data_IF_815975734170
#
_entry.id   IF_815975734170
#
_cell.length_a   1.000
_cell.length_b   1.000
_cell.length_c   1.000
_cell.angle_alpha   90.00
_cell.angle_beta   90.00
_cell.angle_gamma   90.00
#
_symmetry.space_group_name_H-M   'P 1'
#
loop_
_entity.id
_entity.type
_entity.pdbx_description
1 polymer ?
#
# COMPACT_ATOMS: atom_id res chain seq x y z
N UNK A 1 60.52 -2.28 25.34
CA UNK A 1 61.68 -2.14 24.71
C UNK A 1 61.57 -3.52 23.64
N UNK A 2 61.27 -3.24 22.52
CA UNK A 2 61.17 -4.34 21.36
C UNK A 2 62.24 -3.48 20.51
N UNK A 3 63.41 -3.76 20.75
CA UNK A 3 64.63 -2.94 20.22
C UNK A 3 64.70 -4.12 18.92
N UNK A 4 64.97 -5.33 18.73
CA UNK A 4 64.87 -6.28 17.91
C UNK A 4 63.51 -7.13 17.47
N UNK A 5 63.45 -7.28 15.87
CA UNK A 5 62.13 -8.30 15.64
C UNK A 5 62.49 -9.69 15.80
N UNK A 6 62.63 -9.76 17.33
CA UNK A 6 62.92 -10.74 17.85
C UNK A 6 61.63 -11.64 18.51
N UNK A 7 61.32 -12.87 18.12
CA UNK A 7 59.92 -13.71 18.40
C UNK A 7 59.32 -13.69 17.15
N UNK A 8 59.33 -13.20 15.33
CA UNK A 8 58.45 -13.61 14.85
C UNK A 8 59.08 -14.25 13.78
N UNK A 9 58.23 -16.02 14.40
CA UNK A 9 58.51 -17.24 13.59
C UNK A 9 58.11 -17.67 12.45
N UNK A 10 58.95 -18.19 11.64
CA UNK A 10 57.74 -18.72 10.37
C UNK A 10 56.67 -19.91 10.75
N UNK A 11 56.48 -20.78 9.61
CA UNK A 11 55.48 -22.04 9.74
C UNK A 11 56.18 -23.07 10.49
N UNK A 12 57.66 -22.79 10.22
CA UNK A 12 59.06 -24.15 10.58
C UNK A 12 59.12 -23.84 11.93
N UNK A 13 58.65 -22.59 12.75
CA UNK A 13 59.25 -22.17 14.08
C UNK A 13 60.43 -21.34 13.92
N UNK A 14 61.08 -20.90 12.83
CA UNK A 14 62.37 -20.32 12.89
C UNK A 14 62.20 -19.14 12.60
N UNK A 15 63.10 -18.25 13.39
CA UNK A 15 63.11 -16.54 13.44
C UNK A 15 63.09 -16.05 12.01
N UNK A 16 62.66 -15.44 11.54
CA UNK A 16 61.76 -15.03 10.04
C UNK A 16 63.00 -14.15 9.56
N UNK A 17 63.07 -12.99 10.72
CA UNK A 17 64.15 -12.04 10.77
C UNK A 17 64.53 -11.68 11.81
N UNK A 18 65.98 -11.08 11.72
CA UNK A 18 66.55 -10.41 12.75
C UNK A 18 67.02 -9.05 12.09
N UNK A 19 66.03 -8.42 12.82
CA UNK A 19 66.57 -6.59 11.96
C UNK A 19 65.92 -6.08 13.58
N UNK A 20 67.13 -4.92 13.35
CA UNK A 20 66.95 -3.57 14.28
C UNK A 20 66.61 -2.75 13.11
N UNK A 21 65.00 -1.72 13.79
CA UNK A 21 65.14 -0.67 12.65
C UNK A 21 64.58 0.45 13.71
N UNK A 22 65.11 1.24 14.14
CA UNK A 22 65.14 2.88 14.60
C UNK A 22 64.65 3.92 13.37
N UNK A 23 64.71 5.28 13.97
CA UNK A 23 63.42 6.38 13.03
C UNK A 23 64.70 6.55 11.69
N UNK A 24 65.91 6.77 11.97
CA UNK A 24 66.82 6.81 10.78
C UNK A 24 67.83 5.24 10.65
N UNK A 25 67.82 4.54 11.06
CA UNK A 25 68.77 3.22 11.00
C UNK A 25 68.20 2.00 10.86
N UNK A 26 68.27 1.21 10.30
CA UNK A 26 68.01 -0.10 9.37
C UNK A 26 69.43 -0.95 9.82
N UNK A 27 69.46 -2.36 10.77
CA UNK A 27 70.28 -3.14 10.92
C UNK A 27 69.83 -4.10 10.93
N UNK A 28 70.68 -4.86 9.61
CA UNK A 28 69.90 -6.23 9.51
C UNK A 28 71.01 -7.35 9.23
N UNK A 29 70.96 -8.84 9.90
CA UNK A 29 72.19 -9.68 9.16
C UNK A 29 72.29 -9.66 7.86
N UNK A 30 71.10 -9.66 7.09
CA UNK A 30 71.53 -9.56 5.84
C UNK A 30 71.97 -8.58 4.66
N UNK A 31 71.44 -7.47 5.34
CA UNK A 31 71.40 -6.25 4.77
C UNK A 31 72.19 -5.27 5.38
N UNK A 32 73.35 -5.68 5.99
CA UNK A 32 73.88 -4.46 6.89
C UNK A 32 73.51 -3.67 7.45
N UNK A 33 74.14 -2.50 7.80
CA UNK A 33 73.59 -1.21 8.36
C UNK A 33 72.91 -0.49 7.38
N UNK A 34 71.75 0.57 7.15
CA UNK A 34 71.38 1.21 6.34
C UNK A 34 70.93 2.36 7.19
N UNK A 35 71.46 3.62 6.56
CA UNK A 35 70.99 4.98 6.94
C UNK A 35 69.71 5.59 6.11
N UNK A 36 68.56 5.86 6.61
CA UNK A 36 67.33 6.10 5.79
C UNK A 36 67.01 7.19 6.55
N UNK A 37 66.86 8.75 5.47
CA UNK A 37 66.11 9.71 5.95
C UNK A 37 65.23 10.14 5.20
N UNK A 38 63.79 10.12 5.33
CA UNK A 38 62.75 10.67 4.75
C UNK A 38 62.18 11.83 4.39
N UNK A 39 61.75 12.63 3.62
CA UNK A 39 61.53 13.66 3.74
C UNK A 39 59.88 13.95 3.17
N UNK A 40 59.20 15.09 3.09
CA UNK A 40 57.73 15.16 2.56
C UNK A 40 57.55 16.59 2.29
N UNK A 41 57.44 16.94 0.91
CA UNK A 41 57.66 18.05 0.64
C UNK A 41 56.75 18.56 -0.27
N UNK A 42 55.43 19.29 -0.07
CA UNK A 42 54.77 19.52 -1.36
C UNK A 42 53.85 18.62 -2.18
N UNK A 43 53.73 17.58 -1.54
CA UNK A 43 53.16 16.28 -1.88
C UNK A 43 53.67 15.51 -2.29
N UNK A 44 55.44 15.78 -2.64
CA UNK A 44 56.46 14.38 -3.06
C UNK A 44 57.48 14.33 -1.60
N UNK A 45 57.41 12.61 -1.70
CA UNK A 45 58.37 11.90 -1.09
C UNK A 45 59.65 12.21 -1.52
N UNK A 46 60.79 12.61 -0.53
CA UNK A 46 61.80 12.38 -0.97
C UNK A 46 63.18 11.50 -0.33
N UNK A 47 63.29 10.55 -0.57
CA UNK A 47 63.81 9.39 0.89
C UNK A 47 65.32 9.04 -0.03
N UNK A 48 66.32 9.55 1.03
CA UNK A 48 67.65 8.66 0.56
C UNK A 48 68.06 7.49 1.51
N UNK A 49 69.04 6.75 0.96
CA UNK A 49 69.01 5.40 1.48
C UNK A 49 70.53 5.20 1.38
N UNK A 50 71.49 4.94 2.52
CA UNK A 50 72.80 4.59 2.05
C UNK A 50 72.86 3.19 1.58
N UNK A 51 71.98 2.62 1.36
CA UNK A 51 72.13 1.29 0.57
C UNK A 51 71.30 1.13 -0.63
N UNK A 52 70.36 1.97 -0.94
CA UNK A 52 69.51 1.56 -2.14
C UNK A 52 69.40 3.23 -2.59
N UNK A 53 70.23 4.24 -2.56
CA UNK A 53 70.13 5.23 -3.05
C UNK A 53 68.90 6.44 -2.92
N UNK A 54 69.00 7.09 -3.34
CA UNK A 54 67.89 8.24 -3.62
C UNK A 54 66.55 7.99 -4.28
N UNK A 55 65.56 8.67 -3.79
CA UNK A 55 64.08 7.95 -4.44
C UNK A 55 63.14 9.32 -4.10
N UNK A 56 62.96 10.41 -5.47
CA UNK A 56 61.79 11.07 -5.27
C UNK A 56 60.16 10.11 -5.83
N UNK A 57 59.37 10.77 -5.04
CA UNK A 57 58.07 10.02 -5.36
C UNK A 57 57.06 10.94 -4.91
N UNK A 58 55.92 10.88 -5.85
CA UNK A 58 54.86 11.64 -6.02
C UNK A 58 53.28 10.71 -6.29
N UNK A 59 52.13 11.56 -6.30
CA UNK A 59 51.14 10.71 -6.35
C UNK A 59 49.97 12.45 -6.75
N UNK A 60 50.42 12.16 -8.40
CA UNK A 60 49.61 13.35 -9.11
C UNK A 60 48.25 13.29 -8.84
N UNK A 61 47.34 12.12 -9.32
CA UNK A 61 46.17 11.53 -9.46
C UNK A 61 46.09 10.27 -8.56
N UNK A 62 44.99 10.50 -7.82
CA UNK A 62 43.88 9.26 -7.39
C UNK A 62 44.94 7.69 -7.97
N UNK A 63 45.54 6.72 -7.00
CA UNK A 63 45.51 5.63 -7.57
C UNK A 63 46.82 5.50 -9.00
N UNK A 64 47.54 6.45 -9.02
CA UNK A 64 49.11 6.99 -10.02
C UNK A 64 50.28 7.44 -8.89
N UNK A 65 50.94 6.62 -9.22
CA UNK A 65 52.54 6.88 -8.17
C UNK A 65 53.46 7.30 -9.89
N UNK A 66 54.36 8.37 -9.48
CA UNK A 66 55.29 8.42 -10.16
C UNK A 66 56.28 8.76 -9.09
N UNK A 67 57.55 8.09 -9.61
CA UNK A 67 58.89 8.50 -9.14
C UNK A 67 59.97 8.15 -9.44
N UNK A 68 60.91 8.92 -9.31
CA UNK A 68 62.32 8.73 -9.69
C UNK A 68 63.77 7.99 -8.85
N UNK A 69 63.92 6.85 -8.93
CA UNK A 69 64.66 6.12 -8.18
C UNK A 69 66.19 5.57 -8.35
N UNK A 70 67.03 6.43 -8.21
CA UNK A 70 68.41 6.17 -8.83
C UNK A 70 68.24 6.33 -10.28
N UNK A 71 68.04 7.34 -10.76
CA UNK A 71 67.58 8.06 -12.05
C UNK A 71 66.84 6.98 -12.91
N UNK A 72 66.20 5.80 -12.21
CA UNK A 72 65.40 4.98 -12.89
C UNK A 72 63.34 5.60 -12.29
N UNK A 73 63.02 6.23 -13.75
CA UNK A 73 61.70 6.94 -13.93
C UNK A 73 60.68 5.75 -13.81
N UNK A 74 59.77 5.70 -12.94
CA UNK A 74 58.45 4.68 -12.23
C UNK A 74 57.28 5.13 -12.25
N UNK A 75 56.31 4.44 -13.57
CA UNK A 75 55.47 5.21 -13.32
C UNK A 75 54.04 3.88 -13.03
N UNK A 76 53.17 4.04 -12.16
CA UNK A 76 52.32 2.86 -11.70
C UNK A 76 50.97 3.91 -11.47
N UNK A 77 49.95 3.38 -12.36
CA UNK A 77 48.79 3.37 -11.87
C UNK A 77 47.74 2.06 -12.05
N UNK A 78 46.34 2.02 -10.59
CA UNK A 78 45.70 1.32 -10.75
C UNK A 78 44.44 1.71 -10.43
N UNK A 79 43.37 1.30 -11.39
CA UNK A 79 42.10 1.61 -11.24
C UNK A 79 40.85 0.51 -11.06
N UNK A 80 40.06 0.45 -10.38
CA UNK A 80 39.45 -0.27 -10.46
C UNK A 80 37.86 0.11 -10.53
N UNK A 81 36.98 -0.24 -11.63
CA UNK A 81 35.91 0.45 -11.88
C UNK A 81 34.76 -0.67 -12.76
N UNK A 82 33.43 -1.59 -11.83
CA UNK A 82 32.98 -2.21 -12.46
C UNK A 82 33.66 -3.84 -12.86
N UNK A 83 33.67 -4.35 -13.76
CA UNK A 83 34.00 -5.94 -14.38
C UNK A 83 35.59 -5.35 -14.68
N UNK A 84 36.18 -4.37 -15.03
CA UNK A 84 37.36 -3.74 -15.53
C UNK A 84 38.34 -3.61 -14.38
N UNK A 85 39.84 -3.88 -14.83
CA UNK A 85 40.80 -3.28 -13.87
C UNK A 85 41.59 -3.09 -15.00
N UNK A 86 42.41 -1.87 -14.90
CA UNK A 86 42.98 -0.96 -15.35
C UNK A 86 44.16 -0.85 -14.76
N UNK A 87 45.59 -1.40 -15.31
CA UNK A 87 46.78 -0.89 -14.50
C UNK A 87 47.74 -0.08 -15.75
N UNK A 88 47.80 0.87 -15.19
CA UNK A 88 49.06 1.63 -15.98
C UNK A 88 50.41 0.96 -15.65
N UNK A 89 51.35 1.33 -16.32
CA UNK A 89 52.83 1.52 -16.12
C UNK A 89 53.80 2.38 -17.11
N UNK A 90 54.90 2.23 -16.84
CA UNK A 90 55.67 3.22 -17.81
C UNK A 90 55.91 2.52 -19.43
N UNK A 91 55.69 0.83 -19.65
CA UNK A 91 55.53 0.06 -20.57
C UNK A 91 53.74 0.46 -21.01
N UNK A 92 53.29 1.39 -20.92
CA UNK A 92 51.80 1.50 -21.26
C UNK A 92 50.94 0.82 -20.21
N UNK A 93 49.28 0.96 -20.48
CA UNK A 93 48.55 0.63 -19.70
C UNK A 93 47.58 -1.07 -20.24
N UNK A 94 47.33 -1.81 -19.25
CA UNK A 94 46.55 -2.84 -19.60
C UNK A 94 45.37 -2.71 -19.11
N UNK A 95 43.89 -3.71 -19.73
CA UNK A 95 42.97 -3.78 -19.20
C UNK A 95 42.12 -5.22 -19.41
N UNK A 96 42.30 -5.48 -17.70
CA UNK A 96 41.71 -6.75 -17.36
C UNK A 96 40.41 -6.71 -16.86
N UNK A 97 39.72 -8.14 -16.88
CA UNK A 97 38.52 -8.60 -16.22
C UNK A 97 38.82 -9.69 -15.96
N UNK A 98 37.77 -9.61 -14.52
CA UNK A 98 37.86 -10.49 -13.00
C UNK A 98 36.29 -11.40 -13.36
N UNK A 99 36.40 -12.80 -13.65
CA UNK A 99 35.33 -14.08 -13.77
C UNK A 99 35.45 -14.63 -13.04
N UNK A 100 34.66 -16.01 -12.78
CA UNK A 100 34.94 -16.83 -11.73
C UNK A 100 35.81 -17.66 -11.79
N UNK A 101 36.23 -18.28 -13.41
CA UNK A 101 37.53 -19.04 -13.84
C UNK A 101 38.44 -18.20 -12.96
N UNK A 102 39.08 -16.66 -13.25
CA UNK A 102 39.97 -16.47 -13.17
C UNK A 102 39.72 -15.16 -13.92
N UNK A 103 41.40 -14.05 -13.88
CA UNK A 103 41.47 -12.85 -14.77
C UNK A 103 41.75 -13.21 -16.35
N UNK A 104 41.59 -12.52 -17.08
CA UNK A 104 41.39 -12.19 -18.61
C UNK A 104 42.11 -10.98 -18.62
N UNK A 105 43.36 -10.45 -19.48
CA UNK A 105 43.83 -9.76 -20.01
C UNK A 105 43.71 -9.53 -20.84
N UNK A 106 43.03 -7.75 -21.81
CA UNK A 106 42.56 -8.33 -23.39
C UNK A 106 43.63 -7.81 -23.84
N UNK A 107 44.94 -7.01 -23.44
CA UNK A 107 45.78 -6.28 -24.29
C UNK A 107 47.21 -7.49 -24.20
N UNK A 108 47.15 -8.13 -22.70
CA UNK A 108 48.64 -9.14 -22.69
C UNK A 108 48.42 -10.54 -22.56
N UNK A 109 47.60 -11.34 -23.40
CA UNK A 109 47.34 -12.42 -22.99
C UNK A 109 48.02 -13.87 -22.27
N UNK A 110 49.42 -13.87 -22.43
CA UNK A 110 50.46 -14.21 -21.33
C UNK A 110 50.34 -13.54 -19.78
N UNK A 111 49.46 -12.75 -19.88
CA UNK A 111 49.00 -12.61 -18.48
C UNK A 111 47.25 -12.96 -17.51
N UNK A 112 47.26 -13.59 -18.27
CA UNK A 112 45.75 -14.15 -17.61
C UNK A 112 46.26 -15.61 -16.98
N UNK A 113 45.41 -15.28 -15.92
CA UNK A 113 45.18 -16.75 -15.30
C UNK A 113 43.83 -17.51 -14.96
N UNK A 114 43.80 -18.78 -15.29
CA UNK A 114 42.26 -19.49 -15.13
C UNK A 114 43.15 -20.68 -13.77
N UNK A 115 42.00 -21.04 -12.90
CA UNK A 115 41.76 -22.05 -12.03
C UNK A 115 40.69 -23.29 -12.56
N UNK A 116 41.04 -23.92 -12.69
CA UNK A 116 40.02 -25.25 -13.05
C UNK A 116 40.82 -26.10 -12.15
N UNK A 117 39.71 -27.30 -11.51
CA UNK A 117 39.74 -27.76 -10.73
C UNK A 117 41.13 -27.99 -9.48
N UNK A 118 41.23 -26.33 -8.80
CA UNK A 118 42.03 -26.58 -7.87
C UNK A 118 43.61 -26.09 -8.47
N UNK A 119 44.00 -26.28 -9.57
CA UNK A 119 44.97 -26.11 -10.25
C UNK A 119 45.28 -24.59 -10.75
N UNK A 120 46.21 -23.98 -10.57
CA UNK A 120 46.39 -22.70 -11.35
C UNK A 120 47.33 -22.24 -12.75
N UNK A 121 46.45 -22.57 -13.71
CA UNK A 121 47.15 -22.48 -15.11
C UNK A 121 47.43 -21.01 -15.23
N UNK A 122 48.38 -20.63 -15.88
CA UNK A 122 48.65 -18.96 -16.18
C UNK A 122 49.31 -19.00 -17.80
N UNK A 123 49.16 -18.04 -18.49
CA UNK A 123 49.62 -17.72 -19.54
C UNK A 123 48.91 -17.81 -20.74
N UNK A 124 49.29 -18.19 -21.92
CA UNK A 124 48.42 -18.15 -23.38
C UNK A 124 47.28 -19.02 -22.90
N UNK A 125 47.38 -20.11 -23.08
CA UNK A 125 46.53 -21.23 -22.21
C UNK A 125 45.70 -20.66 -21.09
N UNK A 126 45.84 -20.21 -20.31
CA UNK A 126 44.87 -19.81 -19.31
C UNK A 126 44.02 -18.59 -20.14
N UNK A 127 44.16 -17.59 -21.40
CA UNK A 127 43.70 -16.93 -22.11
C UNK A 127 42.71 -17.87 -22.66
N UNK A 128 42.92 -18.91 -23.74
CA UNK A 128 42.28 -19.69 -23.92
C UNK A 128 40.96 -19.71 -23.67
N UNK A 129 41.26 -20.29 -22.12
CA UNK A 129 40.20 -21.48 -21.17
C UNK A 129 39.35 -19.97 -20.69
N UNK A 130 39.86 -18.61 -20.96
CA UNK A 130 39.20 -17.85 -20.22
C UNK A 130 38.30 -17.29 -21.44
N UNK A 131 38.52 -17.63 -22.54
CA UNK A 131 37.50 -16.98 -23.95
C UNK A 131 36.28 -17.67 -23.89
N UNK A 132 36.54 -19.27 -24.10
CA UNK A 132 35.51 -20.50 -24.02
C UNK A 132 34.85 -19.92 -23.05
N UNK A 133 35.06 -19.96 -21.72
CA UNK A 133 34.13 -19.91 -20.37
C UNK A 133 33.12 -18.42 -20.86
N UNK A 134 34.01 -17.41 -21.39
CA UNK A 134 33.29 -16.52 -21.80
C UNK A 134 32.20 -16.51 -22.72
N UNK A 135 32.67 -17.24 -23.45
CA UNK A 135 31.93 -17.52 -24.43
C UNK A 135 30.59 -18.40 -24.24
N UNK A 136 30.53 -19.35 -23.22
CA UNK A 136 29.49 -20.20 -22.93
C UNK A 136 28.76 -19.06 -22.01
N UNK A 137 29.29 -18.10 -21.03
CA UNK A 137 28.60 -17.39 -20.31
C UNK A 137 27.42 -16.41 -21.16
N UNK A 138 28.37 -15.87 -22.51
CA UNK A 138 27.19 -15.16 -23.08
C UNK A 138 26.45 -15.63 -23.83
N UNK A 139 26.25 -17.17 -24.45
CA UNK A 139 25.59 -17.81 -24.37
C UNK A 139 24.62 -18.28 -23.07
N UNK A 140 24.50 -18.17 -22.16
CA UNK A 140 23.45 -18.43 -21.08
C UNK A 140 23.21 -17.05 -20.80
N UNK A 141 23.64 -16.42 -20.92
CA UNK A 141 23.08 -14.96 -20.62
C UNK A 141 22.09 -14.50 -21.77
N UNK A 142 22.08 -14.73 -22.98
CA UNK A 142 21.32 -14.48 -24.46
C UNK A 142 20.07 -15.43 -23.89
N UNK A 143 20.50 -16.77 -23.65
CA UNK A 143 19.07 -17.24 -23.40
C UNK A 143 18.27 -17.11 -22.16
N UNK A 144 19.15 -16.22 -21.25
CA UNK A 144 17.68 -15.49 -19.87
C UNK A 144 17.16 -14.78 -20.66
N UNK A 145 18.44 -13.76 -21.42
CA UNK A 145 17.44 -12.85 -21.53
C UNK A 145 16.17 -12.73 -22.50
N UNK A 146 16.19 -13.63 -23.64
CA UNK A 146 15.15 -14.28 -24.17
C UNK A 146 14.12 -14.58 -23.34
N UNK A 147 14.42 -15.66 -22.49
CA UNK A 147 13.40 -15.92 -21.49
C UNK A 147 12.53 -14.96 -20.70
N UNK A 148 13.80 -14.27 -19.94
CA UNK A 148 13.01 -12.82 -19.53
C UNK A 148 12.06 -11.92 -20.28
N UNK A 149 12.54 -11.39 -21.67
CA UNK A 149 11.82 -11.17 -22.55
C UNK A 149 10.39 -11.76 -22.59
N UNK A 150 10.57 -13.08 -23.30
CA UNK A 150 9.30 -14.09 -23.27
C UNK A 150 7.67 -13.65 -22.25
N UNK A 151 8.52 -14.02 -20.91
CA UNK A 151 8.02 -13.49 -19.55
C UNK A 151 7.30 -12.29 -19.61
N UNK A 152 7.98 -11.36 -20.00
CA UNK A 152 7.49 -9.99 -20.15
C UNK A 152 6.74 -9.38 -20.75
N UNK A 153 6.67 -10.09 -21.94
CA UNK A 153 5.29 -10.12 -23.13
C UNK A 153 4.35 -10.64 -22.46
N UNK A 154 4.26 -12.04 -22.47
CA UNK A 154 3.06 -12.57 -22.01
C UNK A 154 2.82 -11.77 -20.42
N UNK A 155 2.92 -11.02 -19.30
CA UNK A 155 2.82 -10.34 -18.79
C UNK A 155 1.97 -9.13 -19.34
N UNK A 156 2.20 -8.39 -20.21
CA UNK A 156 2.00 -7.37 -21.09
C UNK A 156 0.54 -7.81 -21.36
N UNK A 157 0.25 -8.73 -22.36
CA UNK A 157 -0.45 -9.32 -22.82
C UNK A 157 -1.67 -9.33 -21.99
N UNK A 158 -1.85 -10.11 -20.54
CA UNK A 158 -1.83 -10.30 -19.84
C UNK A 158 -2.84 -8.79 -19.03
N UNK A 159 -2.04 -8.39 -19.00
CA UNK A 159 -1.90 -7.13 -17.79
C UNK A 159 -2.92 -6.43 -19.08
N UNK A 160 -2.87 -6.10 -20.93
CA UNK A 160 -3.29 -5.18 -21.29
C UNK A 160 -5.23 -5.86 -21.66
N UNK A 161 -5.11 -7.61 -21.83
CA UNK A 161 -6.16 -7.92 -21.62
C UNK A 161 -7.22 -7.72 -20.24
N UNK A 162 -6.53 -7.98 -19.22
CA UNK A 162 -7.00 -7.43 -17.90
C UNK A 162 -7.79 -6.07 -17.93
N UNK A 163 -7.02 -4.99 -18.56
CA UNK A 163 -7.82 -3.63 -18.85
C UNK A 163 -8.78 -3.84 -19.41
N UNK A 164 -8.36 -3.95 -20.48
CA UNK A 164 -9.47 -4.19 -21.98
C UNK A 164 -10.75 -4.79 -21.15
N UNK A 165 -10.58 -6.12 -20.24
CA UNK A 165 -11.64 -7.12 -20.18
C UNK A 165 -12.87 -6.16 -18.92
N UNK A 166 -11.88 -5.40 -17.94
CA UNK A 166 -12.58 -4.17 -16.85
C UNK A 166 -12.98 -3.11 -17.38
N UNK A 167 -12.39 -2.69 -19.17
CA UNK A 167 -13.39 -2.17 -19.59
C UNK A 167 -14.96 -2.25 -19.85
N UNK A 168 -14.87 -3.33 -20.91
CA UNK A 168 -15.72 -3.95 -21.37
C UNK A 168 -17.14 -4.58 -20.23
N UNK A 169 -16.37 -4.75 -19.18
CA UNK A 169 -17.44 -4.72 -18.08
C UNK A 169 -17.80 -3.41 -17.56
N UNK A 170 -17.10 -2.42 -17.66
CA UNK A 170 -17.24 -1.17 -16.83
C UNK A 170 -18.34 -0.49 -18.11
N UNK A 171 -18.51 -0.54 -19.29
CA UNK A 171 -18.43 -0.14 -20.14
C UNK A 171 -20.22 0.29 -20.64
N UNK A 172 -21.11 -0.97 -19.68
CA UNK A 172 -22.85 -0.97 -19.85
C UNK A 172 -22.89 0.03 -18.63
N UNK A 173 -22.24 0.18 -17.36
CA UNK A 173 -22.54 1.35 -16.26
C UNK A 173 -21.86 2.65 -16.97
N UNK A 174 -21.04 2.85 -17.69
CA UNK A 174 -20.62 3.81 -17.99
C UNK A 174 -21.40 5.05 -19.31
N UNK A 175 -22.08 3.97 -19.98
CA UNK A 175 -22.79 4.60 -20.85
C UNK A 175 -24.36 4.59 -20.24
N UNK A 176 -25.10 3.95 -19.67
CA UNK A 176 -26.10 4.01 -18.74
C UNK A 176 -25.60 5.56 -18.19
N UNK A 177 -24.55 5.77 -17.33
CA UNK A 177 -24.45 7.09 -16.59
C UNK A 177 -24.02 8.07 -17.54
N UNK A 178 -23.80 8.44 -18.33
CA UNK A 178 -23.67 9.06 -19.99
C UNK A 178 -25.02 9.68 -19.90
N UNK A 179 -26.28 8.53 -20.40
CA UNK A 179 -26.96 8.46 -20.96
C UNK A 179 -28.07 9.73 -19.80
N UNK A 180 -27.97 9.03 -18.32
CA UNK A 180 -28.62 9.41 -17.42
C UNK A 180 -28.46 10.87 -17.04
N UNK A 181 -26.91 11.58 -17.39
CA UNK A 181 -26.44 12.44 -17.26
C UNK A 181 -27.22 13.62 -18.61
N UNK A 182 -27.17 13.28 -19.98
CA UNK A 182 -27.61 13.72 -20.83
C UNK A 182 -29.02 14.11 -20.83
N UNK A 183 -29.97 13.06 -20.27
CA UNK A 183 -31.51 13.26 -19.84
C UNK A 183 -31.52 14.61 -18.83
N UNK A 184 -30.55 14.62 -18.04
CA UNK A 184 -31.17 14.90 -16.75
C UNK A 184 -30.80 16.78 -17.20
N UNK A 185 -29.70 16.76 -17.75
CA UNK A 185 -29.14 18.02 -18.65
C UNK A 185 -30.40 18.48 -19.24
N UNK A 186 -31.16 17.93 -20.26
CA UNK A 186 -32.31 17.93 -21.18
C UNK A 186 -33.43 18.82 -20.38
N UNK A 187 -33.78 17.86 -19.21
CA UNK A 187 -34.64 18.30 -18.14
C UNK A 187 -35.06 19.53 -17.54
N UNK A 188 -33.29 19.29 -16.73
CA UNK A 188 -32.86 21.23 -16.18
C UNK A 188 -33.51 22.47 -17.23
N UNK A 189 -33.45 22.26 -17.80
CA UNK A 189 -33.61 22.98 -19.44
C UNK A 189 -35.10 23.85 -19.09
N UNK A 190 -35.98 22.64 -19.17
CA UNK A 190 -37.56 22.33 -19.09
C UNK A 190 -38.14 22.74 -17.82
N UNK A 191 -37.46 22.50 -16.69
CA UNK A 191 -38.17 22.80 -15.75
C UNK A 191 -38.52 24.16 -15.12
N UNK A 192 -38.15 25.15 -15.52
CA UNK A 192 -38.69 26.99 -15.26
C UNK A 192 -40.22 27.13 -15.88
N UNK A 193 -40.09 26.30 -16.99
CA UNK A 193 -41.73 26.18 -17.84
C UNK A 193 -42.47 25.34 -17.20
N UNK A 194 -41.99 23.93 -17.06
CA UNK A 194 -42.78 23.26 -15.78
C UNK A 194 -43.29 23.74 -14.33
N UNK A 195 -42.23 24.76 -14.21
CA UNK A 195 -42.55 24.68 -12.66
C UNK A 195 -44.03 25.95 -12.70
N UNK A 196 -44.49 26.35 -14.09
CA UNK A 196 -45.39 27.71 -14.10
C UNK A 196 -46.99 26.74 -14.63
N UNK A 197 -46.57 25.63 -14.93
CA UNK A 197 -47.55 24.91 -15.58
C UNK A 197 -48.73 24.36 -14.31
N UNK A 198 -48.32 24.32 -12.66
CA UNK A 198 -49.01 24.01 -11.75
C UNK A 198 -49.92 25.03 -10.83
N UNK A 199 -50.93 24.62 -10.46
CA UNK A 199 -51.95 26.01 -9.93
C UNK A 199 -52.70 24.93 -8.56
N UNK A 200 -52.24 25.16 -6.96
CA UNK A 200 -50.92 26.53 -7.33
C UNK A 200 -49.87 26.62 -7.38
N UNK A 201 -49.11 27.73 -7.71
CA UNK A 201 -47.54 27.80 -8.04
C UNK A 201 -46.99 26.37 -6.79
N UNK A 202 -46.41 25.17 -7.75
CA UNK A 202 -45.34 24.34 -6.89
C UNK A 202 -44.93 24.91 -6.17
N UNK A 203 -44.24 25.99 -5.85
CA UNK A 203 -43.26 26.33 -4.85
C UNK A 203 -44.17 26.86 -3.89
N UNK A 204 -45.18 26.47 -3.78
CA UNK A 204 -46.17 27.03 -2.91
C UNK A 204 -46.54 25.47 -1.87
N UNK A 205 -46.59 24.49 -2.53
CA UNK A 205 -46.79 23.19 -2.35
C UNK A 205 -46.16 22.64 -0.97
N UNK A 206 -46.96 21.86 -0.50
CA UNK A 206 -46.08 21.59 1.17
C UNK A 206 -45.57 20.14 0.65
N UNK A 207 -44.74 20.03 1.35
CA UNK A 207 -43.50 18.17 1.02
C UNK A 207 -44.47 17.05 0.79
N UNK A 208 -45.40 16.71 1.64
CA UNK A 208 -46.54 15.79 1.47
C UNK A 208 -47.61 16.33 -0.24
N UNK A 209 -47.92 17.22 -0.51
CA UNK A 209 -48.09 17.34 -1.91
C UNK A 209 -47.37 17.18 -2.88
N UNK A 210 -46.46 16.85 -2.75
CA UNK A 210 -45.05 16.84 -3.77
C UNK A 210 -45.26 15.26 -3.79
N UNK A 211 -44.90 14.70 -2.79
CA UNK A 211 -45.05 13.10 -2.54
C UNK A 211 -46.58 12.45 -2.83
N UNK A 212 -47.63 13.07 -2.61
CA UNK A 212 -48.45 13.09 -3.18
C UNK A 212 -48.47 13.03 -5.05
N UNK A 213 -48.29 14.22 -5.42
CA UNK A 213 -48.30 14.11 -6.80
C UNK A 213 -46.87 13.51 -7.14
N UNK A 214 -45.98 12.67 -6.80
CA UNK A 214 -44.65 12.29 -7.32
C UNK A 214 -45.63 10.84 -7.84
N UNK A 215 -46.22 10.67 -6.39
CA UNK A 215 -46.72 8.92 -6.29
C UNK A 215 -47.84 8.98 -7.70
N UNK A 216 -48.50 9.91 -7.52
CA UNK A 216 -50.03 10.07 -8.87
C UNK A 216 -49.24 9.98 -10.09
N UNK A 217 -48.19 10.58 -10.57
CA UNK A 217 -47.25 10.34 -11.94
C UNK A 217 -46.95 9.23 -11.68
N UNK A 218 -45.88 8.75 -11.03
CA UNK A 218 -45.41 7.16 -10.66
C UNK A 218 -45.87 6.09 -11.34
N UNK A 219 -47.32 5.61 -10.15
CA UNK A 219 -48.32 4.34 -10.18
C UNK A 219 -49.42 4.60 -11.30
N UNK A 220 -49.71 5.92 -11.38
CA UNK A 220 -50.80 6.56 -12.55
C UNK A 220 -50.47 6.54 -13.75
N UNK A 221 -49.78 7.52 -14.26
CA UNK A 221 -48.44 8.20 -15.38
C UNK A 221 -48.52 6.66 -15.84
N UNK A 222 -47.25 5.93 -14.94
CA UNK A 222 -46.37 4.93 -15.44
C UNK A 222 -46.85 4.09 -15.81
N UNK A 223 -48.20 3.46 -15.29
CA UNK A 223 -49.26 3.16 -15.75
C UNK A 223 -50.26 3.14 -17.54
N UNK A 224 -50.07 4.19 -17.54
CA UNK A 224 -51.15 4.87 -18.17
C UNK A 224 -52.15 5.16 -17.48
N UNK A 225 -52.71 5.66 -16.30
CA UNK A 225 -53.92 5.98 -16.00
C UNK A 225 -53.51 7.39 -15.40
N UNK A 226 -54.66 8.15 -15.56
CA UNK A 226 -54.77 9.66 -14.68
C UNK A 226 -54.22 9.37 -13.03
N UNK A 227 -53.68 10.50 -12.11
CA UNK A 227 -53.82 10.47 -11.26
C UNK A 227 -55.18 10.79 -10.34
N UNK A 228 -55.93 11.31 -11.20
CA UNK A 228 -57.84 11.35 -10.38
C UNK A 228 -57.83 9.98 -10.65
N UNK A 229 -57.74 9.28 -11.49
CA UNK A 229 -58.43 7.67 -11.34
C UNK A 229 -57.37 6.55 -10.42
N UNK A 230 -56.15 6.43 -9.64
CA UNK A 230 -55.64 5.98 -9.44
C UNK A 230 -55.74 6.76 -8.13
N UNK A 231 -56.32 8.06 -7.30
CA UNK A 231 -56.43 8.67 -6.26
C UNK A 231 -57.44 8.19 -5.26
N UNK A 232 -57.86 7.55 -5.67
CA UNK A 232 -58.96 6.85 -4.05
C UNK A 232 -58.80 5.62 -3.93
N UNK A 233 -58.12 5.07 -4.98
CA UNK A 233 -57.42 3.77 -4.37
C UNK A 233 -55.76 3.69 -4.02
N UNK A 234 -55.09 4.49 -4.33
CA UNK A 234 -54.04 4.62 -3.72
C UNK A 234 -54.38 5.64 -1.98
N UNK A 235 -55.62 6.18 -1.97
CA UNK A 235 -55.58 6.58 -0.41
C UNK A 235 -56.11 5.29 0.24
N UNK A 236 -56.92 4.43 -0.12
CA UNK A 236 -57.28 3.54 0.59
C UNK A 236 -56.16 2.41 0.80
N UNK A 237 -54.84 2.05 -0.03
CA UNK A 237 -53.53 1.60 0.54
C UNK A 237 -52.72 2.10 1.47
N UNK A 238 -52.88 3.13 1.51
CA UNK A 238 -52.04 3.91 2.30
C UNK A 238 -52.87 4.77 3.71
N UNK A 239 -54.07 4.02 3.54
CA UNK A 239 -55.17 4.10 4.91
C UNK A 239 -54.84 3.04 5.68
N UNK A 240 -54.72 1.87 5.13
CA UNK A 240 -54.12 0.68 6.26
C UNK A 240 -53.84 0.31 7.43
N UNK A 241 -54.56 0.17 8.39
CA UNK A 241 -53.68 0.66 9.70
C UNK A 241 -52.79 -0.55 10.44
N UNK A 242 -52.13 -1.54 9.24
CA UNK A 242 -51.16 -2.37 9.77
C UNK A 242 -49.80 -1.67 9.58
N UNK A 243 -50.03 -0.17 9.54
CA UNK A 243 -48.54 0.92 9.55
C UNK A 243 -47.49 0.17 7.87
N UNK A 244 -48.05 -0.16 6.98
CA UNK A 244 -46.88 -0.54 5.78
C UNK A 244 -46.05 0.33 5.37
N UNK A 245 -46.82 1.83 5.27
CA UNK A 245 -45.99 2.91 4.15
C UNK A 245 -46.43 3.76 5.32
N UNK A 246 -45.72 4.26 6.70
CA UNK A 246 -45.95 5.16 7.39
C UNK A 246 -45.16 6.48 6.98
N UNK A 247 -44.20 6.22 5.85
CA UNK A 247 -43.81 7.58 5.67
C UNK A 247 -44.73 8.23 4.47
N UNK A 248 -45.18 7.03 3.56
CA UNK A 248 -45.95 7.69 2.14
C UNK A 248 -47.74 8.29 3.11
N UNK A 249 -47.95 7.92 4.18
CA UNK A 249 -49.07 7.80 5.01
C UNK A 249 -49.45 9.73 5.35
N UNK A 250 -48.98 10.51 5.61
CA UNK A 250 -48.84 12.00 5.26
C UNK A 250 -49.25 12.34 3.69
N UNK A 251 -49.16 11.88 2.85
CA UNK A 251 -49.11 12.36 1.91
C UNK A 251 -51.07 12.05 1.17
N UNK A 252 -51.70 11.02 1.89
CA UNK A 252 -53.13 10.97 1.61
C UNK A 252 -54.01 12.56 1.85
N UNK A 253 -53.75 13.11 3.21
CA UNK A 253 -53.92 14.88 3.26
C UNK A 253 -54.15 15.65 2.21
N UNK A 254 -53.26 15.34 1.03
CA UNK A 254 -52.91 16.11 -0.22
C UNK A 254 -53.20 15.55 -2.10
N UNK A 255 -53.78 14.37 -1.55
CA UNK A 255 -53.95 13.88 -2.60
C UNK A 255 -55.49 14.46 -3.55
N UNK A 256 -56.31 15.29 -3.01
CA UNK A 256 -57.33 15.66 -4.26
C UNK A 256 -56.73 17.01 -4.23
N UNK A 257 -56.30 17.85 -3.27
CA UNK A 257 -55.76 18.79 -4.14
C UNK A 257 -54.59 19.03 -5.00
N UNK A 258 -53.64 17.84 -5.09
CA UNK A 258 -52.67 17.59 -6.24
C UNK A 258 -52.84 17.43 -7.18
N UNK A 259 -53.81 16.25 -7.31
CA UNK A 259 -54.81 15.34 -8.37
C UNK A 259 -55.20 16.33 -9.75
N UNK A 260 -56.10 17.38 -9.40
CA UNK A 260 -56.21 18.33 -10.08
C UNK A 260 -55.34 19.11 -10.88
N UNK A 261 -54.03 19.79 -10.12
CA UNK A 261 -53.11 20.08 -10.58
C UNK A 261 -52.23 19.49 -11.40
N UNK A 262 -51.85 18.39 -11.08
CA UNK A 262 -51.01 16.80 -12.01
C UNK A 262 -52.01 16.94 -13.07
N UNK A 263 -53.58 16.55 -13.11
CA UNK A 263 -53.69 16.57 -14.85
C UNK A 263 -53.97 17.43 -15.29
N UNK A 264 -53.85 18.78 -14.68
CA UNK A 264 -53.90 20.51 -15.47
C UNK A 264 -52.60 21.08 -16.02
N UNK A 265 -51.94 20.62 -15.26
CA UNK A 265 -50.28 20.66 -15.66
C UNK A 265 -50.39 19.54 -17.37
N UNK A 266 -50.85 18.35 -17.10
CA UNK A 266 -50.48 16.90 -17.57
C UNK A 266 -51.56 17.69 -19.36
N UNK A 267 -52.78 18.04 -19.18
CA UNK A 267 -53.99 18.27 -20.43
C UNK A 267 -54.04 19.92 -20.43
N UNK A 268 -52.46 20.74 -20.62
CA UNK A 268 -52.20 21.96 -20.54
C UNK A 268 -52.47 22.51 -22.37
N UNK A 269 -53.37 23.17 -22.62
CA UNK A 269 -53.31 23.61 -23.89
C UNK A 269 -51.80 23.72 -24.58
N UNK A 270 -50.96 24.22 -24.25
CA UNK A 270 -49.55 25.19 -24.91
C UNK A 270 -49.30 24.26 -25.69
N UNK A 271 -48.25 24.40 -26.80
CA UNK A 271 -47.50 23.99 -27.17
C UNK A 271 -46.41 23.20 -26.39
N UNK A 272 -45.98 23.18 -25.08
CA UNK A 272 -44.75 23.07 -24.49
C UNK A 272 -45.54 22.36 -22.95
N UNK A 273 -46.24 21.33 -23.53
CA UNK A 273 -46.83 20.68 -22.75
C UNK A 273 -45.39 19.97 -21.92
N UNK A 274 -45.35 19.61 -20.28
CA UNK A 274 -44.23 19.06 -19.75
C UNK A 274 -44.40 17.48 -19.89
N UNK A 275 -43.16 17.05 -20.26
CA UNK A 275 -43.79 15.32 -19.99
C UNK A 275 -43.47 14.96 -18.55
N UNK A 276 -43.83 13.67 -18.30
CA UNK A 276 -43.97 12.64 -17.00
C UNK A 276 -42.63 13.08 -16.38
N UNK A 277 -41.79 13.21 -17.46
CA UNK A 277 -40.17 12.99 -16.51
C UNK A 277 -39.93 14.24 -15.86
N UNK A 278 -40.38 15.70 -16.60
CA UNK A 278 -40.43 17.08 -16.29
C UNK A 278 -41.24 17.56 -15.12
N UNK A 279 -42.34 16.77 -14.85
CA UNK A 279 -43.12 16.53 -14.31
C UNK A 279 -42.35 16.21 -12.90
N UNK A 280 -41.93 15.09 -12.82
CA UNK A 280 -41.30 14.08 -11.64
C UNK A 280 -39.98 14.73 -11.71
N UNK A 281 -39.23 15.24 -12.37
CA UNK A 281 -37.88 15.80 -11.87
C UNK A 281 -38.27 17.70 -11.30
N UNK A 282 -39.31 18.35 -11.04
CA UNK A 282 -39.45 19.58 -10.65
C UNK A 282 -40.24 19.36 -9.35
N UNK A 283 -41.29 18.22 -9.26
CA UNK A 283 -41.84 17.74 -7.67
C UNK A 283 -40.58 16.99 -7.06
N UNK A 284 -39.86 16.00 -7.65
CA UNK A 284 -38.43 15.71 -6.86
C UNK A 284 -37.60 17.08 -6.65
N UNK A 285 -36.92 17.72 -7.24
CA UNK A 285 -36.49 19.28 -6.71
C UNK A 285 -36.05 20.11 -5.87
N UNK A 286 -37.86 19.54 -5.47
CA UNK A 286 -38.45 20.64 -4.06
C UNK A 286 -38.62 19.63 -3.20
N UNK A 287 -38.71 18.33 -2.79
CA UNK A 287 -38.25 17.25 -1.91
C UNK A 287 -36.63 17.64 -1.55
N UNK A 288 -35.66 17.76 -2.44
CA UNK A 288 -34.07 17.81 -2.51
C UNK A 288 -33.63 18.80 -0.56
N UNK A 289 -34.73 19.41 0.01
CA UNK A 289 -34.33 19.59 1.27
C UNK A 289 -34.52 18.95 2.25
N UNK A 290 -35.36 17.74 2.20
CA UNK A 290 -35.49 16.71 2.50
C UNK A 290 -34.62 15.56 3.27
N UNK A 291 -34.25 15.49 4.85
CA UNK A 291 -33.29 14.43 4.82
C UNK A 291 -33.27 13.10 3.54
N UNK A 292 -32.04 12.83 3.23
CA UNK A 292 -31.47 11.65 2.91
C UNK A 292 -32.03 10.33 2.76
N UNK A 293 -32.35 9.66 4.80
CA UNK A 293 -33.22 8.36 4.97
C UNK A 293 -33.96 8.55 4.63
N UNK A 294 -34.69 9.57 4.91
CA UNK A 294 -36.34 9.83 4.70
C UNK A 294 -36.62 9.75 2.98
N UNK A 295 -36.45 10.11 2.38
CA UNK A 295 -36.42 10.37 1.03
C UNK A 295 -35.98 9.12 0.27
N UNK A 296 -34.95 8.17 0.76
CA UNK A 296 -34.61 6.81 0.51
C UNK A 296 -35.80 5.74 0.60
N UNK A 297 -36.53 5.99 1.87
CA UNK A 297 -37.49 5.25 2.44
C UNK A 297 -39.42 5.87 1.13
N UNK A 298 -39.07 7.07 1.03
CA UNK A 298 -40.35 6.92 0.22
C UNK A 298 -39.79 6.65 -1.06
N UNK A 299 -39.04 6.66 -1.77
CA UNK A 299 -38.59 5.82 -2.49
C UNK A 299 -38.74 4.35 -2.58
N UNK A 300 -38.16 3.53 -1.55
CA UNK A 300 -38.58 2.04 -1.07
C UNK A 300 -40.02 2.06 -1.43
N UNK A 301 -40.65 2.78 -0.05
CA UNK A 301 -42.21 2.29 0.03
C UNK A 301 -42.83 2.90 -1.43
N UNK A 302 -42.64 3.32 -2.10
CA UNK A 302 -43.11 3.74 -3.78
C UNK A 302 -42.64 2.51 -4.35
N UNK A 303 -41.57 2.06 -4.62
CA UNK A 303 -41.49 1.43 -4.98
C UNK A 303 -41.99 -0.35 -4.85
N UNK A 304 -42.05 -0.76 -3.71
CA UNK A 304 -42.68 -1.51 -2.92
C UNK A 304 -44.37 -1.34 -3.48
N UNK A 305 -45.19 -0.42 -3.25
CA UNK A 305 -46.52 -0.48 -3.58
C UNK A 305 -46.56 -0.54 -5.48
N UNK A 306 -45.73 0.04 -5.97
CA UNK A 306 -45.60 -0.40 -7.51
C UNK A 306 -45.87 -1.89 -7.57
N UNK A 307 -44.65 -2.54 -6.97
CA UNK A 307 -44.59 -3.66 -7.12
C UNK A 307 -45.80 -4.43 -7.04
N UNK A 308 -46.82 -4.11 -5.47
CA UNK A 308 -48.49 -4.92 -5.51
C UNK A 308 -49.03 -5.02 -6.71
N UNK A 309 -48.56 -3.91 -7.63
CA UNK A 309 -49.52 -3.88 -8.81
C UNK A 309 -48.93 -5.13 -10.15
N UNK A 310 -47.54 -5.44 -9.89
CA UNK A 310 -47.02 -6.27 -10.81
C UNK A 310 -45.77 -5.91 -11.52
N UNK A 311 -44.78 -6.43 -11.73
CA UNK A 311 -43.92 -5.92 -12.61
C UNK A 311 -43.75 -4.41 -12.86
N UNK A 312 -42.51 -3.40 -12.47
CA UNK A 312 -42.87 -2.08 -12.90
C UNK A 312 -42.51 -1.86 -14.65
N UNK A 313 -43.19 -1.13 -15.20
CA UNK A 313 -43.27 -0.58 -16.83
C UNK A 313 -41.71 -0.07 -17.09
N UNK A 314 -41.92 0.46 -17.77
CA UNK A 314 -40.40 0.88 -18.62
C UNK A 314 -40.58 2.55 -18.46
N UNK A 315 -41.85 3.12 -18.40
CA UNK A 315 -42.17 4.54 -17.85
C UNK A 315 -41.71 4.78 -16.54
N UNK A 316 -42.36 3.46 -15.11
CA UNK A 316 -41.96 3.70 -14.05
C UNK A 316 -40.22 3.81 -13.40
N UNK A 317 -39.53 3.03 -14.58
CA UNK A 317 -38.69 2.90 -14.12
C UNK A 317 -37.72 4.02 -14.40
N UNK A 318 -37.98 4.26 -15.11
CA UNK A 318 -37.48 6.18 -15.73
C UNK A 318 -37.94 7.00 -14.46
N UNK A 319 -38.99 7.12 -14.67
CA UNK A 319 -39.75 8.16 -13.57
C UNK A 319 -39.28 8.01 -12.22
N UNK A 320 -39.00 6.70 -11.64
CA UNK A 320 -37.85 6.17 -10.33
C UNK A 320 -36.71 6.86 -10.59
N UNK A 321 -35.96 6.75 -11.28
CA UNK A 321 -34.27 7.01 -11.73
C UNK A 321 -34.65 8.77 -11.89
N UNK A 322 -35.29 9.30 -12.22
CA UNK A 322 -35.54 10.58 -12.39
C UNK A 322 -35.95 11.32 -11.10
N UNK A 323 -36.66 10.81 -10.08
CA UNK A 323 -36.61 10.99 -8.48
C UNK A 323 -35.61 10.83 -7.64
N UNK A 324 -35.10 10.07 -7.80
CA UNK A 324 -33.66 9.80 -7.39
C UNK A 324 -32.74 10.70 -7.94
N UNK A 325 -32.30 11.11 -9.13
CA UNK A 325 -31.46 12.22 -9.31
C UNK A 325 -31.90 13.49 -8.81
N UNK A 326 -33.13 13.66 -9.12
CA UNK A 326 -33.33 15.26 -8.73
C UNK A 326 -33.65 15.88 -7.04
N UNK A 327 -34.26 14.47 -6.37
CA UNK A 327 -34.19 14.68 -5.39
C UNK A 327 -33.37 14.50 -4.50
N UNK A 328 -31.92 13.79 -5.24
CA UNK A 328 -30.31 13.77 -4.81
C UNK A 328 -30.50 12.25 -4.00
N UNK A 329 -31.54 11.78 -4.05
CA UNK A 329 -31.08 10.16 -3.84
C UNK A 329 -30.16 9.11 -4.33
N UNK A 330 -29.54 8.59 -3.74
CA UNK A 330 -28.65 7.99 -4.68
C UNK A 330 -28.17 6.77 -4.14
N UNK A 331 -28.37 5.35 -3.98
CA UNK A 331 -28.54 4.74 -3.27
C UNK A 331 -26.94 4.03 -4.01
N UNK A 332 -25.71 4.00 -2.85
CA UNK A 332 -24.22 3.89 -2.92
C UNK A 332 -24.16 2.45 -2.00
N UNK A 333 -23.67 1.53 -3.02
CA UNK A 333 -23.37 0.20 -2.82
C UNK A 333 -22.37 0.77 -1.80
N UNK A 334 -22.59 0.10 -0.55
CA UNK A 334 -21.49 0.19 0.36
C UNK A 334 -20.89 -1.02 -0.34
N UNK A 335 -19.70 -0.74 -0.99
CA UNK A 335 -18.88 -1.85 -1.07
C UNK A 335 -18.24 -2.58 0.40
N UNK A 336 -19.09 -4.02 0.26
CA UNK A 336 -19.14 -4.82 1.25
C UNK A 336 -17.85 -5.17 1.04
N UNK A 337 -17.24 -3.68 2.31
CA UNK A 337 -15.54 -4.91 2.96
C UNK A 337 -15.57 -5.73 2.95
N UNK A 338 -14.74 -6.80 2.34
CA UNK A 338 -14.67 -8.41 1.71
C UNK A 338 -14.95 -8.49 3.09
N UNK A 339 -16.55 -9.41 3.43
CA UNK A 339 -17.04 -10.31 4.19
C UNK A 339 -16.42 -10.84 5.25
N UNK A 340 -15.85 -10.23 6.06
CA UNK A 340 -14.73 -10.98 7.24
C UNK A 340 -15.44 -11.73 7.52
N UNK A 341 -15.01 -12.85 7.83
CA UNK A 341 -15.31 -14.06 7.95
C UNK A 341 -15.87 -14.28 9.49
N UNK A 342 -17.14 -14.84 9.67
CA UNK A 342 -18.36 -14.62 10.62
C UNK A 342 -17.44 -13.90 11.82
N UNK A 343 -18.08 -12.91 12.51
CA UNK A 343 -17.67 -12.42 14.15
C UNK A 343 -17.79 -13.70 15.17
N UNK A 344 -16.41 -13.98 15.30
CA UNK A 344 -15.94 -14.10 16.50
C UNK A 344 -15.45 -12.82 17.63
N UNK A 345 -16.99 -12.77 18.07
CA UNK A 345 -16.39 -11.79 19.14
C UNK A 345 -15.46 -10.76 19.19
N UNK A 346 -15.97 -9.62 18.67
CA UNK A 346 -15.56 -8.16 19.15
C UNK A 346 -14.20 -7.96 20.20
N UNK A 347 -12.89 -7.72 19.47
CA UNK A 347 -11.94 -7.59 20.12
C UNK A 347 -12.12 -6.42 20.69
N UNK A 348 -11.57 -5.74 21.82
CA UNK A 348 -12.23 -4.77 22.30
C UNK A 348 -11.41 -3.65 22.20
N UNK A 349 -11.31 -2.56 21.85
CA UNK A 349 -10.05 -1.56 21.35
C UNK A 349 -9.37 -1.65 22.57
N UNK A 350 -7.66 -2.26 21.57
CA UNK A 350 -6.64 -1.50 21.87
C UNK A 350 -6.43 -0.07 22.36
N UNK A 351 -6.30 0.23 24.14
CA UNK A 351 -6.02 1.30 24.38
C UNK A 351 -4.97 0.66 24.57
N UNK A 352 -3.90 2.09 24.47
CA UNK A 352 -2.42 1.93 24.95
C UNK A 352 -1.78 1.86 25.63
N UNK A 353 -0.80 1.59 25.95
CA UNK A 353 -0.11 0.88 27.15
C UNK A 353 -0.35 2.25 28.41
N UNK A 354 -1.42 2.00 29.48
CA UNK A 354 -1.31 3.01 30.44
C UNK A 354 -0.72 1.68 31.58
N UNK A 355 0.79 2.30 32.06
CA UNK A 355 0.87 1.24 33.41
C UNK A 355 -0.11 1.26 34.26
N UNK A 356 -1.06 0.34 34.27
CA UNK A 356 -1.89 0.48 35.19
C UNK A 356 -1.44 -1.00 35.65
N UNK A 357 -1.67 -1.60 36.90
CA UNK A 357 -1.73 -3.19 37.52
C UNK A 357 -3.00 -3.48 37.83
N UNK A 358 -3.23 -4.87 37.99
CA UNK A 358 -3.96 -5.54 37.91
C UNK A 358 -4.73 -6.02 39.20
N UNK A 359 -5.69 -5.22 39.62
CA UNK A 359 -6.29 -5.43 41.46
C UNK A 359 -6.79 -6.75 41.16
N UNK A 360 -6.38 -7.22 42.29
CA UNK A 360 -6.64 -8.86 42.27
C UNK A 360 -7.89 -9.01 42.76
N UNK A 361 -9.09 -7.83 43.68
CA UNK A 361 -10.13 -7.78 44.19
C UNK A 361 -11.18 -8.03 43.26
N UNK A 362 -10.64 -7.45 41.60
CA UNK A 362 -11.64 -6.06 40.98
C UNK A 362 -11.36 -7.09 39.52
N UNK A 363 -10.44 -7.80 39.12
CA UNK A 363 -10.19 -8.21 37.73
C UNK A 363 -10.40 -9.70 37.17
N UNK A 364 -11.09 -9.78 35.97
CA UNK A 364 -11.68 -10.67 35.51
C UNK A 364 -10.74 -12.02 35.48
N UNK A 365 -11.52 -13.05 35.19
CA UNK A 365 -10.83 -14.43 35.05
C UNK A 365 -9.51 -14.57 33.84
N UNK A 366 -9.76 -13.75 32.77
CA UNK A 366 -8.93 -13.37 31.44
C UNK A 366 -7.56 -12.43 32.35
N UNK A 367 -8.00 -11.28 32.69
CA UNK A 367 -6.95 -10.68 33.31
C UNK A 367 -6.03 -11.55 34.16
N UNK A 368 -6.84 -11.63 35.06
CA UNK A 368 -5.94 -12.65 36.27
C UNK A 368 -4.76 -13.78 35.53
N UNK A 369 -5.63 -14.15 34.80
CA UNK A 369 -4.89 -15.20 33.98
C UNK A 369 -3.41 -14.77 32.66
N UNK A 370 -3.44 -13.11 32.47
CA UNK A 370 -2.23 -12.11 32.08
C UNK A 370 -0.93 -12.12 33.04
N UNK A 371 -1.06 -12.41 34.65
CA UNK A 371 -0.34 -12.54 35.71
C UNK A 371 0.66 -13.48 35.66
N UNK A 372 1.94 -13.89 35.50
CA UNK A 372 2.47 -14.74 35.99
C UNK A 372 2.72 -16.36 36.81
N UNK A 373 2.44 -17.06 36.32
CA UNK A 373 2.32 -18.13 37.24
C UNK A 373 0.63 -17.98 37.84
N UNK A 374 -0.10 -17.68 37.31
CA UNK A 374 -1.80 -17.78 37.40
C UNK A 374 -2.49 -18.59 36.39
N UNK A 375 -2.68 -19.62 36.29
CA UNK A 375 -2.85 -20.01 35.27
C UNK A 375 -4.50 -20.10 35.41
N UNK A 376 -5.55 -21.01 34.50
CA UNK A 376 -7.01 -20.79 34.64
C UNK A 376 -7.55 -21.37 36.33
N UNK A 377 -6.80 -22.74 36.59
CA UNK A 377 -7.12 -22.95 37.70
C UNK A 377 -7.08 -22.46 39.37
N UNK A 378 -5.51 -21.66 39.22
CA UNK A 378 -5.42 -20.38 40.11
C UNK A 378 -6.10 -19.59 40.26
N UNK A 379 -6.50 -18.75 38.78
CA UNK A 379 -7.09 -17.64 38.62
C UNK A 379 -9.01 -17.80 38.88
N UNK A 380 -9.14 -18.74 39.01
CA UNK A 380 -10.60 -19.67 39.88
C UNK A 380 -10.24 -19.48 41.49
N UNK A 381 -8.91 -20.02 41.67
CA UNK A 381 -8.85 -20.13 42.89
C UNK A 381 -8.45 -19.27 44.22
N UNK A 382 -8.04 -18.22 43.28
CA UNK A 382 -8.31 -16.44 43.71
C UNK A 382 -9.41 -15.81 43.41
N UNK A 383 -10.30 -16.38 42.66
CA UNK A 383 -11.68 -15.39 42.69
C UNK A 383 -12.46 -16.03 43.74
N UNK A 384 -12.33 -17.33 43.73
CA UNK A 384 -12.92 -17.55 45.49
C UNK A 384 -12.28 -17.26 46.40
N UNK A 385 -11.29 -17.05 46.77
CA UNK A 385 -11.05 -15.81 47.80
C UNK A 385 -10.97 -14.58 48.02
N UNK A 386 -11.74 -14.02 46.90
CA UNK A 386 -12.02 -12.88 47.78
C UNK A 386 -13.03 -12.34 48.46
N UNK A 387 -13.09 -11.06 48.68
CA UNK A 387 -11.87 -10.23 49.07
C UNK A 387 -10.90 -10.81 49.49
N UNK A 388 -9.43 -10.26 49.15
CA UNK A 388 -7.98 -10.48 49.81
C UNK A 388 -7.74 -8.96 50.09
N UNK A 389 -7.65 -8.73 51.48
CA UNK A 389 -6.84 -7.33 52.06
C UNK A 389 -5.09 -7.35 51.68
N UNK A 390 -4.61 -8.13 50.89
CA UNK A 390 -3.21 -7.86 50.92
C UNK A 390 -3.01 -9.16 49.89
N UNK A 391 -1.71 -8.85 49.48
CA UNK A 391 -1.21 -10.06 48.39
C UNK A 391 -0.79 -11.18 49.17
N UNK A 392 -0.35 -11.41 49.91
CA UNK A 392 0.09 -12.46 51.03
C UNK A 392 -1.02 -13.01 50.99
N UNK A 393 -2.33 -12.67 51.36
CA UNK A 393 -3.58 -14.25 51.15
C UNK A 393 -3.48 -15.23 50.33
N UNK A 394 -2.76 -14.49 49.01
CA UNK A 394 -2.84 -15.37 47.68
C UNK A 394 -1.76 -16.55 47.98
N UNK A 395 -0.73 -17.14 49.35
CA UNK A 395 0.03 -17.72 49.31
C UNK A 395 -1.13 -18.78 49.72
N UNK A 396 -2.21 -18.48 50.01
CA UNK A 396 -3.58 -19.99 50.53
C UNK A 396 -3.94 -20.75 49.69
N UNK A 397 -3.50 -20.28 47.94
CA UNK A 397 -3.56 -21.36 46.61
C UNK A 397 -2.74 -22.12 46.60
N UNK A 398 -2.98 -23.09 46.16
CA UNK A 398 -1.76 -24.04 46.05
C UNK A 398 -0.89 -23.55 45.40
N UNK A 399 0.18 -23.81 45.21
CA UNK A 399 1.49 -23.51 44.27
C UNK A 399 1.90 -22.01 44.27
N UNK A 400 0.79 -21.04 44.88
CA UNK A 400 1.43 -19.51 45.20
C UNK A 400 2.74 -19.43 46.26
N UNK A 401 3.87 -20.15 46.36
CA UNK A 401 4.79 -19.70 47.16
C UNK A 401 4.74 -17.93 47.21
N UNK A 402 5.95 -18.05 48.36
CA UNK A 402 6.85 -15.99 48.90
C UNK A 402 7.24 -15.68 47.16
N UNK A 403 8.57 -16.68 46.69
CA UNK A 403 9.02 -16.27 45.17
C UNK A 403 7.65 -16.11 44.47
N UNK A 404 6.70 -16.66 43.92
CA UNK A 404 5.84 -16.29 42.83
C UNK A 404 4.91 -15.29 43.28
N UNK A 405 5.12 -15.01 44.55
CA UNK A 405 4.53 -13.62 45.16
C UNK A 405 4.84 -12.55 44.63
N UNK A 406 6.59 -12.36 44.46
CA UNK A 406 7.22 -11.25 44.22
C UNK A 406 6.94 -11.21 42.32
N UNK A 407 7.11 -11.99 41.90
CA UNK A 407 7.16 -11.98 40.74
C UNK A 407 5.46 -11.56 39.88
N UNK A 408 4.54 -12.07 41.13
CA UNK A 408 3.28 -10.97 41.19
C UNK A 408 3.59 -9.83 41.35
N UNK A 409 4.02 -9.32 42.20
CA UNK A 409 3.59 -7.69 42.40
C UNK A 409 4.67 -7.29 41.87
N UNK A 410 5.93 -7.77 41.30
CA UNK A 410 7.07 -7.17 40.05
C UNK A 410 6.21 -7.55 38.82
N UNK A 411 4.89 -8.02 38.54
CA UNK A 411 3.83 -8.01 37.23
C UNK A 411 3.18 -6.77 37.35
N UNK A 412 2.71 -6.13 38.75
CA UNK A 412 1.96 -5.34 38.86
C UNK A 412 0.19 -5.80 39.46
N UNK A 413 0.81 -7.17 40.09
CA UNK A 413 -0.50 -7.35 40.61
C UNK A 413 -0.89 -6.19 41.92
N UNK A 414 -1.68 -6.18 42.56
CA UNK A 414 -2.34 -5.04 43.66
C UNK A 414 -3.57 -5.82 44.42
N UNK A 415 -3.66 -5.23 45.33
CA UNK A 415 -4.91 -5.24 45.83
C UNK A 415 -5.16 -4.28 46.50
N UNK A 416 -6.99 -3.82 45.67
CA UNK A 416 -7.64 -2.03 45.98
C UNK A 416 -8.22 -2.64 47.54
#
# INVERSE_FOLDING_TARGET
MGFFNLGKKDAYGRQRRIEHRGRYLRASRTGGVALRAQAKAAGVNVTANTSHGFRVSGTPARNTQVALQNGRFILRGRYRSGPFRLNLSKTGATVSTRNRLGSFNWFRPNRSSAKLAGVQVRGKTAAQLQIVYMLFAAVVAVVQLVAAAFIGAVRLVLAVGGIAYGLVLAAPYAWNTWQRRRRNRGLENGLPGTDLAFQPPIQQWRAEAHIAGWLMAYLGWGRGHAGTEIKDALRQRLSTDDATFPVLAPAIEELDATASSLEAARDGVTEDQPSPHEVVAVLARHLRRRPAEELAEVLLQADDLALQDGPRTVLQEELLEVFADFAGVRLQEVEAAPEAAPETAVPHQKSRPVSSGIDINTASLEALQTLPHLGPERARAVIALRPVQNLSALEAVDGIGPKRLEDLRTAGAYCS
#
